data_IF_333612069630
#
_entry.id   IF_333612069630
#
_cell.length_a   1.000
_cell.length_b   1.000
_cell.length_c   1.000
_cell.angle_alpha   90.00
_cell.angle_beta   90.00
_cell.angle_gamma   90.00
#
_symmetry.space_group_name_H-M   'P 1'
#
loop_
_entity.id
_entity.type
_entity.pdbx_description
1 polymer ?
#
# COMPACT_ATOMS: atom_id res chain seq x y z
N UNK A 1 8.09 -1.16 9.22
CA UNK A 1 8.87 -1.72 9.73
C UNK A 1 9.91 -1.86 10.18
N UNK A 2 10.85 -1.82 8.72
CA UNK A 2 11.85 -2.02 9.00
C UNK A 2 12.80 -0.67 9.58
N UNK A 3 12.65 0.85 9.48
CA UNK A 3 12.75 2.01 9.94
C UNK A 3 11.75 2.51 11.01
N UNK A 4 10.58 2.23 10.88
CA UNK A 4 9.41 2.75 11.91
C UNK A 4 8.53 1.24 12.20
N UNK A 5 8.31 1.26 13.01
CA UNK A 5 6.87 0.82 13.63
C UNK A 5 5.42 1.18 13.02
N UNK A 6 4.88 0.23 12.92
CA UNK A 6 3.37 0.30 12.44
C UNK A 6 2.43 -0.59 13.08
N UNK A 7 1.21 -0.19 13.58
CA UNK A 7 0.37 -1.10 13.88
C UNK A 7 -0.19 -2.26 12.85
N UNK A 8 -0.35 -1.85 11.81
CA UNK A 8 -0.86 -3.09 11.22
C UNK A 8 0.33 -3.36 9.54
N UNK A 9 0.80 -4.39 9.27
CA UNK A 9 1.52 -4.50 8.41
C UNK A 9 1.44 -5.39 7.19
N UNK A 10 0.78 -5.02 5.96
CA UNK A 10 0.59 -5.83 4.65
C UNK A 10 1.62 -6.74 4.34
N UNK A 11 1.88 -7.66 4.26
CA UNK A 11 2.84 -8.96 3.50
C UNK A 11 2.15 -9.71 2.23
N UNK A 12 1.72 -9.77 1.37
CA UNK A 12 1.36 -10.54 0.01
C UNK A 12 1.71 -11.43 -0.45
N UNK A 13 3.20 -11.54 -0.05
CA UNK A 13 4.02 -12.42 -0.66
C UNK A 13 4.50 -12.93 0.61
N UNK A 14 4.93 -14.58 0.23
CA UNK A 14 5.22 -15.52 1.87
C UNK A 14 6.77 -15.18 2.19
N UNK A 15 7.60 -14.49 1.54
CA UNK A 15 8.62 -14.10 1.97
C UNK A 15 8.82 -12.97 2.90
N UNK A 16 8.15 -12.07 2.86
CA UNK A 16 7.83 -10.85 3.30
C UNK A 16 7.30 -11.21 4.60
N UNK A 17 6.60 -12.15 4.71
CA UNK A 17 5.59 -12.60 6.05
C UNK A 17 6.72 -13.50 7.21
N UNK A 18 7.71 -13.88 6.54
CA UNK A 18 8.74 -14.97 7.42
C UNK A 18 9.55 -13.57 7.17
N UNK A 19 10.23 -12.75 6.86
CA UNK A 19 10.95 -11.68 7.23
C UNK A 19 11.08 -10.59 8.44
N UNK A 20 9.35 -9.98 8.60
CA UNK A 20 8.69 -9.51 9.64
C UNK A 20 8.69 -10.72 10.47
N UNK A 21 8.52 -11.70 10.81
CA UNK A 21 8.46 -12.95 11.64
C UNK A 21 9.51 -12.87 12.22
N UNK A 22 10.78 -13.19 11.19
CA UNK A 22 12.16 -13.71 11.71
C UNK A 22 12.65 -12.31 12.47
N UNK A 23 12.60 -10.91 12.01
CA UNK A 23 12.63 -10.17 12.83
C UNK A 23 12.20 -9.48 14.02
N UNK A 24 11.04 -10.61 14.82
CA UNK A 24 10.52 -10.17 15.69
C UNK A 24 9.64 -9.28 15.76
N UNK A 25 9.08 -8.45 14.50
CA UNK A 25 7.80 -7.93 14.29
C UNK A 25 6.49 -8.17 15.27
N UNK A 26 6.50 -6.91 16.11
CA UNK A 26 5.52 -6.88 17.43
C UNK A 26 3.96 -6.38 16.50
N UNK A 27 3.91 -5.63 15.77
CA UNK A 27 2.20 -5.47 15.15
C UNK A 27 1.90 -6.59 14.42
N UNK A 28 0.64 -6.50 14.23
CA UNK A 28 -0.33 -6.98 12.89
C UNK A 28 -0.32 -7.08 11.92
N UNK A 29 0.82 -8.27 11.38
CA UNK A 29 0.85 -9.08 9.98
C UNK A 29 -0.76 -9.32 9.57
N UNK A 30 -0.51 -8.86 8.43
CA UNK A 30 -1.83 -9.43 7.22
C UNK A 30 -1.36 -9.94 5.84
N UNK A 31 -1.65 -11.00 5.59
CA UNK A 31 -1.43 -11.33 4.17
C UNK A 31 -2.65 -12.45 3.66
N UNK A 32 -2.03 -13.14 2.61
CA UNK A 32 -3.83 -13.80 1.93
C UNK A 32 -4.35 -14.78 2.94
N UNK A 33 -4.99 -15.20 2.18
CA UNK A 33 -5.93 -16.49 2.77
C UNK A 33 -5.24 -18.00 2.25
N UNK A 34 -4.62 -17.72 0.85
CA UNK A 34 -3.91 -18.95 0.92
C UNK A 34 -2.45 -19.29 1.49
N UNK A 35 -1.61 -18.07 2.20
CA UNK A 35 -0.87 -18.15 3.31
C UNK A 35 -0.98 -18.09 4.86
N UNK A 36 -1.77 -17.39 5.07
CA UNK A 36 -2.09 -16.92 6.59
C UNK A 36 -1.81 -18.46 7.26
N UNK A 37 -2.31 -19.68 7.11
CA UNK A 37 -2.05 -20.64 7.84
C UNK A 37 -0.62 -21.53 8.29
N UNK A 38 0.30 -20.66 7.45
CA UNK A 38 1.80 -20.76 7.27
C UNK A 38 2.43 -19.87 8.58
N UNK A 39 1.43 -19.17 8.80
CA UNK A 39 2.36 -17.70 9.38
C UNK A 39 1.20 -17.29 10.58
N UNK A 40 1.32 -17.66 12.07
CA UNK A 40 0.95 -17.53 12.83
C UNK A 40 1.45 -16.40 14.26
N UNK A 41 1.48 -15.62 14.42
CA UNK A 41 -0.04 -15.25 14.51
C UNK A 41 0.13 -14.38 12.99
N UNK A 42 -0.64 -14.47 11.98
CA UNK A 42 -0.89 -13.37 10.81
C UNK A 42 -2.25 -13.24 10.69
N UNK A 43 -3.13 -12.11 10.24
CA UNK A 43 -4.30 -12.22 9.91
C UNK A 43 -4.35 -12.07 8.08
N UNK A 44 -5.77 -12.73 7.78
CA UNK A 44 -6.60 -12.08 6.35
C UNK A 44 -5.87 -11.04 5.73
N UNK A 45 -5.70 -10.78 4.98
CA UNK A 45 -6.15 -9.07 4.15
C UNK A 45 -7.39 -9.17 3.93
N UNK A 46 -8.18 -7.57 3.99
CA UNK A 46 -9.90 -7.58 4.09
C UNK A 46 -10.21 -8.06 2.61
N UNK A 47 -11.43 -8.88 2.66
CA UNK A 47 -11.78 -8.76 1.55
C UNK A 47 -12.29 -7.66 0.87
N UNK A 48 -12.09 -7.06 -1.05
CA UNK A 48 -12.63 -6.45 -1.67
C UNK A 48 -13.75 -6.31 -1.43
N UNK A 49 -14.14 -4.77 -1.16
CA UNK A 49 -15.89 -3.95 -1.09
C UNK A 49 -16.73 -4.12 -2.26
N UNK A 50 -16.06 -4.70 -3.79
CA UNK A 50 -16.28 -5.22 -4.55
C UNK A 50 -16.09 -6.22 -5.36
N UNK A 51 -17.08 -6.40 -6.45
CA UNK A 51 -16.96 -8.04 -7.06
C UNK A 51 -16.66 -7.40 -8.68
N UNK A 52 -15.91 -8.11 -8.88
CA UNK A 52 -15.71 -8.00 -10.38
C UNK A 52 -15.05 -8.86 -11.38
N UNK A 53 -14.86 -9.09 -12.47
CA UNK A 53 -14.42 -9.91 -13.44
C UNK A 53 -13.18 -10.32 -14.01
N UNK A 54 -12.57 -9.13 -14.11
CA UNK A 54 -11.26 -9.34 -14.36
C UNK A 54 -10.28 -9.60 -13.85
N UNK A 55 -8.99 -9.50 -14.08
CA UNK A 55 -7.58 -10.26 -13.84
C UNK A 55 -7.41 -9.07 -12.58
N UNK A 56 -7.66 -7.80 -12.98
CA UNK A 56 -7.83 -6.74 -11.99
C UNK A 56 -8.12 -6.89 -10.61
N UNK A 57 -9.56 -7.29 -10.64
CA UNK A 57 -10.80 -7.57 -9.29
C UNK A 57 -10.73 -8.33 -8.57
N UNK A 58 -9.55 -9.98 -9.00
CA UNK A 58 -9.00 -10.73 -8.16
C UNK A 58 -8.03 -10.61 -7.27
N UNK A 59 -8.36 -10.71 -5.58
CA UNK A 59 -7.53 -10.18 -5.20
C UNK A 59 -5.98 -11.06 -5.11
N UNK A 60 -5.87 -12.00 -5.84
CA UNK A 60 -4.87 -12.98 -5.83
C UNK A 60 -3.89 -11.74 -6.80
N UNK A 61 -4.33 -10.66 -6.96
CA UNK A 61 -3.27 -9.96 -8.10
C UNK A 61 -3.58 -8.61 -7.79
N UNK A 62 -3.81 -8.31 -6.20
CA UNK A 62 -3.80 -7.08 -5.66
C UNK A 62 -2.20 -7.33 -4.85
N UNK A 63 -1.49 -6.01 -5.01
CA UNK A 63 -0.51 -6.09 -4.01
C UNK A 63 -0.49 -5.60 -2.41
N UNK A 64 0.63 -5.39 -1.85
CA UNK A 64 0.37 -4.82 -0.32
C UNK A 64 0.32 -3.30 -0.08
N UNK A 65 0.19 -2.71 -1.11
CA UNK A 65 0.14 -1.44 -1.24
C UNK A 65 -1.27 -0.99 -1.08
N UNK A 66 -1.91 -1.35 -2.69
CA UNK A 66 -3.83 -1.40 -2.78
C UNK A 66 -4.40 -1.93 -1.23
N UNK A 67 -4.30 -3.21 -0.72
CA UNK A 67 -4.17 -3.64 0.36
C UNK A 67 -4.28 -2.87 1.47
N UNK A 68 -2.85 -2.26 1.82
CA UNK A 68 -3.03 -1.66 2.84
C UNK A 68 -3.89 -0.44 2.58
N UNK A 69 -3.91 0.58 1.32
CA UNK A 69 -5.13 1.64 1.46
C UNK A 69 -6.81 1.34 1.72
N UNK A 70 -6.69 0.14 1.72
CA UNK A 70 -8.25 -0.90 1.63
C UNK A 70 -8.78 -1.13 3.33
N UNK A 71 -7.43 -1.52 3.43
CA UNK A 71 -7.61 -1.65 5.32
C UNK A 71 -7.32 -0.40 6.07
N UNK A 72 -6.86 0.82 5.61
CA UNK A 72 -6.50 2.05 5.74
C UNK A 72 -7.91 2.70 5.80
N UNK A 73 -8.65 2.62 4.62
CA UNK A 73 -10.24 2.72 4.91
C UNK A 73 -11.35 2.72 5.33
N UNK A 74 -11.29 1.18 5.66
CA UNK A 74 -12.06 0.35 6.51
C UNK A 74 -11.68 0.69 7.94
N UNK A 75 -10.93 1.09 8.32
CA UNK A 75 -10.25 1.64 9.78
C UNK A 75 -10.58 2.90 10.23
N UNK A 76 -10.33 3.72 8.88
CA UNK A 76 -10.95 5.61 9.35
C UNK A 76 -12.15 5.63 9.62
N UNK A 77 -11.81 6.97 9.88
CA UNK A 77 -13.26 7.44 10.41
C UNK A 77 -13.34 8.71 9.07
N UNK A 78 -12.96 9.38 8.99
CA UNK A 78 -12.63 10.15 8.01
C UNK A 78 -11.48 10.48 7.18
N UNK A 79 -10.38 10.68 7.33
CA UNK A 79 -9.49 10.85 6.69
C UNK A 79 -8.29 10.03 6.27
N UNK A 80 -7.88 9.42 5.51
CA UNK A 80 -6.37 8.65 5.23
C UNK A 80 -5.50 9.47 4.16
N UNK A 81 -4.13 9.36 4.81
CA UNK A 81 -2.91 9.68 4.60
C UNK A 81 -2.14 8.63 4.03
N UNK A 82 -2.36 8.77 2.90
CA UNK A 82 -0.89 8.24 1.68
C UNK A 82 -0.01 8.97 1.70
N UNK A 83 1.76 7.97 2.45
CA UNK A 83 2.62 8.36 2.09
C UNK A 83 3.33 7.61 1.34
N UNK A 84 4.15 7.93 0.46
CA UNK A 84 5.18 6.47 -0.50
C UNK A 84 4.34 5.77 -1.80
N UNK A 85 2.82 6.59 -1.69
CA UNK A 85 2.31 6.01 -2.87
C UNK A 85 2.99 6.40 -3.85
N UNK A 86 4.05 6.16 -4.74
CA UNK A 86 4.97 6.95 -6.11
C UNK A 86 4.48 6.09 -7.40
N UNK A 87 3.61 6.55 -8.17
CA UNK A 87 3.44 5.70 -9.22
C UNK A 87 4.52 5.77 -10.19
N UNK A 88 5.35 6.86 -10.46
CA UNK A 88 6.60 6.99 -11.63
C UNK A 88 7.65 6.38 -11.28
N UNK A 89 8.31 5.58 -11.71
CA UNK A 89 9.70 6.76 -11.48
C UNK A 89 10.56 7.19 -11.89
N UNK A 90 11.07 8.13 -10.93
CA UNK A 90 12.40 9.49 -11.54
C UNK A 90 13.49 9.21 -12.25
N UNK A 91 13.55 7.94 -12.21
CA UNK A 91 14.87 7.22 -12.84
C UNK A 91 14.45 6.09 -14.20
N UNK A 92 15.55 5.51 -14.61
CA UNK A 92 14.98 4.33 -15.40
C UNK A 92 15.21 3.13 -14.73
N UNK A 93 15.14 3.15 -13.52
CA UNK A 93 15.07 1.63 -12.81
C UNK A 93 13.88 1.47 -11.68
N UNK A 94 13.54 0.44 -11.10
CA UNK A 94 12.55 0.22 -10.09
C UNK A 94 12.45 1.30 -8.62
N UNK A 95 11.62 2.13 -8.90
CA UNK A 95 11.61 3.16 -8.10
C UNK A 95 10.87 2.70 -6.71
N UNK A 96 11.97 2.06 -5.64
CA UNK A 96 11.56 1.66 -4.01
C UNK A 96 12.89 1.62 -3.32
N UNK A 97 13.21 2.07 -2.21
CA UNK A 97 13.74 2.57 -1.59
C UNK A 97 14.96 1.64 -0.42
N UNK A 98 14.16 0.36 -0.57
CA UNK A 98 14.73 -0.96 -0.26
C UNK A 98 15.26 -1.86 -1.37
N UNK A 99 14.85 -1.02 -2.97
CA UNK A 99 15.59 -1.93 -3.93
C UNK A 99 17.15 -1.97 -3.34
N UNK A 100 17.31 -3.54 -3.99
CA UNK A 100 18.77 -4.21 -4.04
C UNK A 100 19.03 -5.29 -2.63
N UNK A 101 17.86 -4.78 -1.40
CA UNK A 101 17.72 -5.73 -0.33
C UNK A 101 17.12 -6.64 -0.42
N UNK A 102 17.41 -7.62 0.64
CA UNK A 102 16.50 -8.99 0.86
C UNK A 102 14.92 -8.73 0.62
N UNK A 103 14.46 -9.70 -0.70
CA UNK A 103 13.26 -9.90 -0.31
C UNK A 103 12.62 -8.30 -1.54
N UNK A 104 13.53 -7.84 -2.17
CA UNK A 104 13.23 -6.68 -2.96
C UNK A 104 13.98 -6.88 -4.32
N UNK A 105 13.97 -6.10 -5.26
CA UNK A 105 14.24 -6.13 -7.01
C UNK A 105 15.35 -5.51 -6.69
N UNK A 106 16.36 -6.26 -7.60
CA UNK A 106 17.48 -5.01 -7.86
C UNK A 106 17.34 -3.88 -7.82
N UNK A 107 18.65 -3.21 -7.80
CA UNK A 107 19.13 -1.76 -8.04
C UNK A 107 18.85 -1.64 -9.73
N UNK A 108 18.69 -2.70 -10.00
CA UNK A 108 18.78 -2.34 -12.02
C UNK A 108 17.56 -2.80 -12.59
N UNK A 109 16.75 -3.58 -11.83
CA UNK A 109 15.14 -3.67 -12.18
C UNK A 109 14.46 -2.80 -13.08
N UNK A 110 13.75 -3.18 -13.98
CA UNK A 110 13.03 -1.88 -14.55
C UNK A 110 12.20 -1.41 -13.80
N UNK A 111 11.15 0.09 -13.98
CA UNK A 111 10.27 0.15 -13.26
C UNK A 111 9.44 -0.62 -13.51
N UNK A 112 8.32 -0.66 -12.18
CA UNK A 112 6.75 -1.38 -12.57
C UNK A 112 5.47 -0.86 -12.90
N UNK A 113 4.96 -0.92 -14.15
CA UNK A 113 4.12 -0.44 -14.44
C UNK A 113 2.92 -0.70 -13.37
N UNK A 114 2.08 0.81 -13.02
CA UNK A 114 1.60 1.18 -11.91
C UNK A 114 -0.01 0.65 -12.26
N UNK A 115 -0.42 0.73 -13.27
CA UNK A 115 -1.69 0.28 -13.72
C UNK A 115 -2.42 -0.60 -13.35
N UNK A 116 -2.15 -1.70 -12.58
CA UNK A 116 -2.69 -2.25 -11.41
C UNK A 116 -2.82 -1.26 -10.02
N UNK A 117 -2.15 -1.04 -9.54
CA UNK A 117 -2.01 0.20 -8.37
C UNK A 117 -3.07 1.20 -8.56
N UNK A 118 -2.46 1.53 -9.63
CA UNK A 118 -3.74 2.83 -10.36
C UNK A 118 -5.31 2.51 -9.89
N UNK A 119 -5.57 1.12 -11.08
CA UNK A 119 -7.05 0.46 -11.28
C UNK A 119 -7.51 0.06 -9.62
N UNK A 120 -6.50 -0.67 -9.01
CA UNK A 120 -6.96 -1.21 -7.43
C UNK A 120 -7.37 0.16 -6.30
N UNK A 121 -6.51 0.99 -6.30
CA UNK A 121 -6.45 2.07 -5.62
C UNK A 121 -7.53 2.91 -5.95
N UNK A 122 -7.97 3.08 -6.89
CA UNK A 122 -9.33 3.78 -7.82
C UNK A 122 -10.08 3.30 -7.34
N UNK A 123 -10.96 1.91 -7.49
CA UNK A 123 -11.72 0.90 -6.53
C UNK A 123 -11.71 1.22 -5.09
N UNK A 124 -10.58 1.54 -4.60
CA UNK A 124 -10.85 2.08 -3.22
C UNK A 124 -12.00 3.43 -2.93
N UNK A 125 -10.84 4.09 -3.52
CA UNK A 125 -11.48 5.76 -3.61
C UNK A 125 -13.28 5.31 -3.72
N UNK A 126 -13.47 4.64 -4.68
CA UNK A 126 -14.83 4.18 -5.29
C UNK A 126 -15.80 3.88 -4.55
N UNK A 127 -15.15 3.19 -3.70
CA UNK A 127 -16.10 2.20 -2.24
C UNK A 127 -16.61 3.27 -0.64
N UNK A 128 -15.59 3.95 -0.88
CA UNK A 128 -15.10 4.62 0.36
C UNK A 128 -15.32 6.47 0.15
N UNK A 129 -16.64 6.78 -0.70
CA UNK A 129 -16.60 7.85 -0.84
C UNK A 129 -16.94 9.04 -0.12
N UNK A 130 -17.06 8.60 1.61
CA UNK A 130 -16.98 9.31 2.94
C UNK A 130 -15.51 9.68 3.36
N UNK A 131 -14.60 8.83 2.42
CA UNK A 131 -13.41 8.88 3.11
C UNK A 131 -12.82 9.79 2.30
N UNK A 132 -11.71 11.21 3.14
CA UNK A 132 -10.78 11.89 2.35
C UNK A 132 -9.67 10.95 2.37
N UNK A 133 -9.46 11.10 0.87
CA UNK A 133 -7.58 10.37 1.00
C UNK A 133 -6.81 11.47 0.64
N UNK A 134 -5.80 11.57 1.45
CA UNK A 134 -4.52 12.62 0.94
C UNK A 134 -3.51 12.03 0.73
N UNK A 135 -3.15 11.99 -0.83
CA UNK A 135 -2.08 11.68 -1.60
C UNK A 135 -1.01 12.83 -1.94
N UNK A 136 0.35 12.36 -0.43
CA UNK A 136 1.79 12.82 -0.44
C UNK A 136 2.80 12.93 -1.35
N UNK A 137 2.45 13.87 -2.76
CA UNK A 137 3.43 13.20 -3.91
C UNK A 137 3.79 14.28 -4.59
N UNK A 138 4.70 15.03 -5.18
CA UNK A 138 4.90 15.62 -6.22
C UNK A 138 3.71 15.82 -7.46
N UNK A 139 3.99 14.73 -7.60
CA UNK A 139 2.99 14.37 -8.56
C UNK A 139 1.41 13.91 -8.50
N UNK A 140 0.40 14.94 -8.87
CA UNK A 140 -1.09 14.43 -8.48
C UNK A 140 -1.38 13.17 -8.86
N UNK A 141 -2.00 12.24 -7.90
CA UNK A 141 -2.49 11.08 -8.27
C UNK A 141 -3.75 11.13 -9.68
N UNK A 142 -3.54 10.15 -10.56
CA UNK A 142 -4.59 10.41 -11.58
C UNK A 142 -6.31 9.40 -11.44
N UNK A 143 -7.03 10.24 -11.00
CA UNK A 143 -8.15 10.34 -10.59
C UNK A 143 -9.58 10.91 -10.74
N UNK A 144 -10.36 10.90 -11.11
CA UNK A 144 -11.36 11.37 -11.06
C UNK A 144 -12.38 11.90 -9.54
N UNK A 145 -11.64 11.09 -8.75
CA UNK A 145 -12.63 10.88 -7.43
C UNK A 145 -12.54 11.99 -6.68
N UNK A 146 -13.22 12.59 -6.24
CA UNK A 146 -13.54 14.06 -5.84
C UNK A 146 -13.31 13.65 -4.26
N UNK A 147 -13.44 12.38 -3.73
CA UNK A 147 -12.42 12.08 -2.08
C UNK A 147 -10.70 11.95 -2.31
N UNK A 148 -10.04 12.70 -3.20
CA UNK A 148 -8.85 12.32 -3.04
C UNK A 148 -8.19 13.60 -3.41
N UNK A 149 -7.23 13.84 -2.18
CA UNK A 149 -6.67 15.34 -1.86
C UNK A 149 -5.35 15.43 -2.35
N UNK A 150 -4.53 15.61 -3.18
CA UNK A 150 -3.39 15.74 -3.11
C UNK A 150 -2.41 16.98 -2.81
N UNK A 151 -1.19 16.82 -1.86
CA UNK A 151 -0.75 17.51 -1.09
C UNK A 151 0.95 17.77 -1.61
N UNK A 152 1.84 18.04 -1.38
CA UNK A 152 3.09 17.99 -2.21
C UNK A 152 3.79 17.78 -0.79
N UNK A 153 4.83 16.97 -0.75
CA UNK A 153 5.69 16.09 0.38
C UNK A 153 6.16 17.80 1.41
N UNK A 154 6.25 18.94 0.95
CA UNK A 154 6.82 19.69 1.66
C UNK A 154 5.78 19.82 2.51
N UNK A 155 4.43 19.97 2.53
CA UNK A 155 2.90 20.07 3.03
C UNK A 155 3.02 19.01 3.96
N UNK A 156 3.68 17.78 4.16
CA UNK A 156 3.67 16.73 4.78
C UNK A 156 4.77 17.00 6.41
N UNK A 157 6.11 17.41 5.48
CA UNK A 157 7.49 18.17 6.58
C UNK A 157 6.58 19.33 7.90
N UNK A 158 6.21 19.98 7.28
CA UNK A 158 5.35 21.09 7.88
C UNK A 158 3.97 20.60 8.97
N UNK A 159 3.82 19.97 8.83
CA UNK A 159 2.22 18.91 9.67
C UNK A 159 3.47 18.47 10.88
N UNK A 160 4.21 17.61 10.74
CA UNK A 160 5.02 16.91 11.32
C UNK A 160 5.77 17.69 12.53
N UNK A 161 6.64 18.61 11.74
CA UNK A 161 7.30 20.12 12.60
C UNK A 161 6.42 20.62 13.94
N UNK A 162 5.27 20.76 13.07
CA UNK A 162 4.27 21.95 13.90
C UNK A 162 3.18 20.96 15.28
N UNK A 163 3.13 19.92 14.96
CA UNK A 163 2.29 18.69 16.03
C UNK A 163 3.23 18.39 17.25
#
# INVERSE_FOLDING_TARGET
>A
YRDFYVDHLICCDRRMVLEAQQNNYDGTIYTRPDWVAQFTPAKVVPDLPYSGTTRLDNPWHWGSGPFAVLLGAKLATNEVHMVGFDLYSETNTVNNIYKGTGNYEGTDTDPVDPSYWLYQINKVFENYPEIMFHNYNNKQWPTEQKNVCNKMLIEFEIANETA
#
